data_IF_765554681176
#
_entry.id   IF_765554681176
#
_cell.length_a   1.000
_cell.length_b   1.000
_cell.length_c   1.000
_cell.angle_alpha   90.00
_cell.angle_beta   90.00
_cell.angle_gamma   90.00
#
_symmetry.space_group_name_H-M   'P 1'
#
loop_
_entity.id
_entity.type
_entity.pdbx_description
1 polymer ?
#
# COMPACT_ATOMS: atom_id res chain seq x y z
N UNK A 1 75.55 42.45 3.09
CA UNK A 1 74.50 41.81 2.11
C UNK A 1 74.73 40.27 2.27
N UNK A 2 73.86 39.43 2.12
CA UNK A 2 72.45 39.50 2.47
C UNK A 2 71.89 38.04 3.38
N UNK A 3 70.70 38.57 3.51
CA UNK A 3 70.05 36.84 4.20
C UNK A 3 69.50 35.95 3.38
N UNK A 4 69.53 34.57 3.60
CA UNK A 4 68.28 34.13 3.68
C UNK A 4 67.00 33.86 2.33
N UNK A 5 66.82 32.67 2.16
CA UNK A 5 65.93 31.31 3.03
C UNK A 5 65.83 30.46 2.36
N UNK A 6 65.62 29.25 3.08
CA UNK A 6 65.37 27.93 3.25
C UNK A 6 64.06 27.08 2.20
N UNK A 7 63.96 26.34 1.40
CA UNK A 7 62.62 25.81 1.28
C UNK A 7 62.41 24.43 2.10
N UNK A 8 61.47 24.70 2.95
CA UNK A 8 60.40 23.43 3.47
C UNK A 8 59.48 23.08 2.04
N UNK A 9 59.38 22.02 1.46
CA UNK A 9 57.90 21.04 0.64
C UNK A 9 57.38 21.09 1.73
N UNK A 10 56.54 21.48 1.74
CA UNK A 10 55.17 20.93 2.30
C UNK A 10 53.82 20.42 1.44
N UNK A 11 54.04 19.40 1.12
CA UNK A 11 53.32 18.25 0.26
C UNK A 11 52.16 17.91 1.56
N UNK A 12 51.23 19.61 0.91
CA UNK A 12 49.57 19.30 1.33
C UNK A 12 49.26 18.16 0.27
N UNK A 13 48.43 17.27 0.77
CA UNK A 13 47.19 15.99 0.01
C UNK A 13 46.42 16.59 0.60
N UNK A 14 45.69 17.19 -0.78
CA UNK A 14 44.13 17.71 -0.62
C UNK A 14 43.69 15.81 -1.27
N UNK A 15 42.71 15.31 -0.12
CA UNK A 15 42.12 14.30 -0.70
C UNK A 15 40.73 14.50 -0.97
N UNK A 16 40.36 14.95 -1.65
CA UNK A 16 38.86 15.18 -1.79
C UNK A 16 38.24 14.14 -1.96
N UNK A 17 37.51 13.78 -0.82
CA UNK A 17 36.60 12.68 -0.61
C UNK A 17 35.21 13.14 -1.71
N UNK A 18 34.92 12.77 -2.84
CA UNK A 18 33.78 12.80 -3.26
C UNK A 18 32.76 12.18 -2.92
N UNK A 19 32.15 12.81 -2.02
CA UNK A 19 31.18 11.68 -1.36
C UNK A 19 29.97 11.92 -2.96
N UNK A 20 29.89 11.12 -2.92
CA UNK A 20 28.94 11.07 -4.56
C UNK A 20 26.96 10.41 -3.70
N UNK A 21 26.25 11.55 -3.61
CA UNK A 21 24.66 11.13 -3.24
C UNK A 21 24.32 10.03 -3.69
N UNK A 22 24.06 9.07 -2.83
CA UNK A 22 23.60 7.92 -3.57
C UNK A 22 22.00 8.62 -3.36
N UNK A 23 21.78 8.72 -4.97
CA UNK A 23 20.30 8.53 -5.39
C UNK A 23 20.14 7.43 -5.19
N UNK A 24 18.93 7.56 -4.18
CA UNK A 24 17.82 6.88 -3.86
C UNK A 24 17.33 6.36 -5.13
N UNK A 25 16.97 4.96 -6.04
CA UNK A 25 15.93 4.81 -6.67
C UNK A 25 14.86 5.04 -6.41
N UNK A 26 13.80 5.91 -6.95
CA UNK A 26 12.53 6.33 -7.05
C UNK A 26 12.11 4.90 -7.10
N UNK A 27 10.68 4.26 -6.06
CA UNK A 27 10.77 2.74 -6.19
C UNK A 27 9.36 3.34 -7.14
N UNK A 28 9.21 2.25 -8.24
CA UNK A 28 8.22 2.85 -9.41
C UNK A 28 7.16 0.90 -9.16
N UNK A 29 5.89 1.25 -9.20
CA UNK A 29 4.84 0.09 -9.18
C UNK A 29 5.04 -0.54 -10.97
N UNK A 30 5.30 -0.32 -11.83
CA UNK A 30 4.64 -1.41 -13.07
C UNK A 30 4.59 -2.58 -13.55
N UNK A 31 3.45 -2.33 -14.35
CA UNK A 31 2.46 -3.52 -14.83
C UNK A 31 2.45 -2.95 -16.18
N UNK A 32 2.69 -4.30 -17.34
CA UNK A 32 2.51 -3.56 -18.94
C UNK A 32 1.39 -3.60 -19.11
N UNK A 33 0.79 -3.80 -20.68
CA UNK A 33 -0.46 -3.55 -21.18
C UNK A 33 -0.56 -4.59 -21.09
N UNK A 34 -1.83 -5.84 -20.91
CA UNK A 34 -2.44 -6.49 -21.16
C UNK A 34 -2.15 -7.40 -19.89
N UNK A 35 -1.67 -6.96 -19.21
CA UNK A 35 -1.45 -7.88 -17.54
C UNK A 35 -2.35 -8.36 -17.31
N UNK A 36 -2.79 -9.22 -16.46
CA UNK A 36 -3.79 -9.34 -16.05
C UNK A 36 -3.64 -9.74 -13.77
N UNK A 37 -4.52 -9.29 -13.36
CA UNK A 37 -4.65 -9.36 -11.91
C UNK A 37 -5.80 -9.79 -11.33
N UNK A 38 -5.62 -10.58 -10.21
CA UNK A 38 -6.59 -11.42 -9.67
C UNK A 38 -6.80 -10.71 -8.22
N UNK A 39 -8.94 -10.19 -8.45
CA UNK A 39 -9.71 -8.91 -7.80
C UNK A 39 -10.33 -9.67 -6.67
N UNK A 40 -11.08 -9.34 -5.94
CA UNK A 40 -12.49 -9.66 -5.49
C UNK A 40 -12.79 -8.19 -5.30
N UNK A 41 -14.51 -8.61 -4.53
CA UNK A 41 -14.95 -6.75 -4.16
C UNK A 41 -14.69 -6.98 -2.94
N UNK A 42 -14.82 -6.02 -2.30
CA UNK A 42 -14.58 -5.95 -0.69
C UNK A 42 -15.78 -6.33 -0.22
N UNK A 43 -17.03 -5.65 -0.79
CA UNK A 43 -18.24 -5.84 -0.02
C UNK A 43 -19.30 -6.34 -1.17
N UNK A 44 -20.44 -6.61 -1.39
CA UNK A 44 -21.56 -6.91 -1.73
C UNK A 44 -22.37 -5.87 -2.59
N UNK A 45 -22.37 -5.79 -3.94
CA UNK A 45 -23.44 -5.25 -4.86
C UNK A 45 -23.87 -6.48 -5.74
N UNK A 46 -25.11 -5.94 -5.69
CA UNK A 46 -26.53 -6.38 -6.07
C UNK A 46 -26.92 -5.86 -7.60
N UNK A 47 -27.41 -6.20 -8.66
CA UNK A 47 -27.52 -5.56 -9.72
C UNK A 47 -29.00 -5.79 -10.14
N UNK A 48 -29.78 -5.06 -10.29
CA UNK A 48 -31.00 -5.52 -10.30
C UNK A 48 -31.63 -3.69 -11.35
N UNK A 49 -32.68 -4.34 -11.83
CA UNK A 49 -33.85 -3.36 -13.15
C UNK A 49 -33.15 -1.83 -13.00
N UNK A 50 -33.72 -1.80 -11.20
CA UNK A 50 -33.56 0.00 -10.76
C UNK A 50 -32.17 -0.04 -10.21
N UNK A 51 -31.11 -0.88 -10.34
CA UNK A 51 -29.91 -0.48 -9.70
C UNK A 51 -28.94 -1.54 -10.58
N UNK A 52 -28.86 -0.43 -11.95
CA UNK A 52 -27.93 -1.49 -12.73
C UNK A 52 -26.22 -1.19 -12.48
N UNK A 53 -26.06 0.11 -11.72
CA UNK A 53 -24.94 1.13 -11.70
C UNK A 53 -23.95 1.27 -10.25
N UNK A 54 -22.94 0.56 -9.52
CA UNK A 54 -22.35 1.29 -8.71
C UNK A 54 -21.20 1.81 -8.76
N UNK A 55 -20.78 3.11 -8.25
CA UNK A 55 -19.61 4.03 -8.49
C UNK A 55 -18.70 4.03 -7.28
N UNK A 56 -17.30 3.83 -7.57
CA UNK A 56 -16.60 3.89 -6.50
C UNK A 56 -16.40 2.44 -5.80
N UNK A 57 -17.05 1.12 -5.91
CA UNK A 57 -16.23 0.25 -5.72
C UNK A 57 -15.70 -0.25 -5.20
N UNK A 58 -14.82 -0.86 -4.40
CA UNK A 58 -13.03 -0.84 -3.51
C UNK A 58 -13.41 -2.55 -4.18
N UNK A 59 -12.01 -2.65 -5.12
CA UNK A 59 -11.35 -4.06 -4.99
C UNK A 59 -10.14 -4.18 -3.91
N UNK A 60 -10.05 -5.39 -3.98
CA UNK A 60 -7.91 -5.79 -3.22
C UNK A 60 -8.04 -7.12 -3.92
N UNK A 61 -6.97 -6.91 -3.93
CA UNK A 61 -6.26 -8.18 -4.80
C UNK A 61 -6.48 -9.58 -4.15
N UNK A 62 -6.18 -10.53 -4.88
CA UNK A 62 -7.14 -11.95 -4.43
C UNK A 62 -6.20 -12.91 -5.37
N UNK A 63 -5.66 -14.25 -5.04
CA UNK A 63 -5.52 -15.25 -6.12
C UNK A 63 -6.42 -15.91 -6.77
N UNK A 64 -6.80 -15.32 -8.12
CA UNK A 64 -7.13 -15.40 -9.06
C UNK A 64 -6.51 -16.79 -10.60
N UNK A 65 -7.53 -17.53 -10.70
CA UNK A 65 -6.76 -18.40 -12.12
C UNK A 65 -7.24 -17.49 -13.44
N UNK A 66 -5.92 -17.78 -14.14
CA UNK A 66 -5.53 -16.88 -15.01
C UNK A 66 -4.92 -15.86 -14.78
N UNK A 67 -5.00 -14.98 -13.43
CA UNK A 67 -3.47 -13.83 -13.39
C UNK A 67 -2.52 -14.15 -13.44
N UNK A 68 -1.74 -13.00 -14.31
CA UNK A 68 -0.17 -13.35 -14.78
C UNK A 68 0.04 -12.44 -13.93
N UNK A 69 0.29 -11.41 -12.98
CA UNK A 69 0.76 -11.18 -11.88
C UNK A 69 0.02 -10.51 -10.83
N UNK A 70 0.90 -10.46 -9.89
CA UNK A 70 0.00 -10.25 -8.20
C UNK A 70 0.21 -8.73 -8.43
N UNK A 71 -0.72 -8.19 -7.47
CA UNK A 71 -0.47 -7.06 -6.90
C UNK A 71 0.16 -7.41 -5.53
N UNK A 72 0.64 -5.96 -4.85
CA UNK A 72 0.86 -6.12 -3.16
C UNK A 72 -0.50 -6.08 -2.66
N UNK A 73 0.31 -7.08 -1.15
CA UNK A 73 -1.24 -7.57 -0.56
C UNK A 73 -1.83 -6.91 0.34
N UNK A 74 -1.39 -5.54 0.28
CA UNK A 74 -2.05 -4.26 0.77
C UNK A 74 -2.59 -2.93 0.00
N UNK A 75 -3.15 -3.51 -1.58
CA UNK A 75 -3.58 -2.83 -2.65
C UNK A 75 -5.29 -2.91 -2.45
N UNK A 76 -5.51 -1.29 -2.49
CA UNK A 76 -6.88 -1.05 -3.03
C UNK A 76 -7.10 -0.30 -3.85
N UNK A 77 -8.27 -1.29 -4.53
CA UNK A 77 -8.53 -0.59 -6.17
C UNK A 77 -9.94 0.24 -6.26
N UNK A 78 -10.22 1.05 -7.08
CA UNK A 78 -10.98 1.81 -7.11
C UNK A 78 -11.97 1.60 -8.43
N UNK A 79 -13.08 1.43 -8.66
CA UNK A 79 -13.90 0.86 -10.10
C UNK A 79 -15.34 1.56 -10.21
N UNK A 80 -15.53 0.98 -11.10
CA UNK A 80 -17.01 1.58 -11.18
C UNK A 80 -17.63 -0.23 -11.74
N UNK A 81 -18.70 -0.46 -11.43
CA UNK A 81 -19.29 -1.71 -12.30
C UNK A 81 -20.81 -1.28 -12.90
N UNK A 82 -20.82 -1.80 -13.80
CA UNK A 82 -22.06 -1.61 -14.50
C UNK A 82 -22.86 -3.02 -15.23
N UNK A 83 -24.16 -3.22 -14.73
CA UNK A 83 -24.94 -4.09 -15.55
C UNK A 83 -25.13 -3.90 -16.69
N UNK A 84 -24.69 -4.37 -18.06
CA UNK A 84 -25.13 -4.22 -19.39
C UNK A 84 -25.35 -5.91 -19.63
N UNK A 85 -26.24 -5.90 -20.66
CA UNK A 85 -26.55 -7.16 -21.69
C UNK A 85 -26.25 -8.53 -20.82
N UNK A 86 -26.80 -8.59 -19.62
CA UNK A 86 -26.63 -9.89 -18.31
C UNK A 86 -24.90 -9.77 -18.72
N UNK A 87 -24.35 -8.93 -18.24
CA UNK A 87 -23.25 -8.69 -17.83
C UNK A 87 -22.70 -8.01 -17.12
N UNK A 88 -22.16 -8.14 -15.72
CA UNK A 88 -21.24 -7.00 -14.89
C UNK A 88 -19.83 -6.30 -15.67
N UNK A 89 -19.74 -5.46 -16.29
CA UNK A 89 -18.58 -4.67 -16.81
C UNK A 89 -18.31 -3.61 -15.49
N UNK A 90 -16.69 -4.18 -15.41
CA UNK A 90 -16.04 -3.50 -14.54
C UNK A 90 -14.77 -2.72 -15.14
N UNK A 91 -14.85 -1.72 -15.10
CA UNK A 91 -13.79 -0.74 -15.34
C UNK A 91 -12.82 -0.29 -14.17
N UNK A 92 -11.85 -0.13 -13.67
CA UNK A 92 -11.06 0.30 -12.49
C UNK A 92 -10.67 1.72 -12.80
N UNK A 93 -10.40 2.71 -11.61
CA UNK A 93 -9.90 3.94 -11.98
C UNK A 93 -8.79 4.32 -11.50
N UNK A 94 -8.81 4.11 -10.33
CA UNK A 94 -7.73 4.56 -9.52
C UNK A 94 -6.75 3.14 -8.42
N UNK A 95 -5.61 2.93 -8.33
CA UNK A 95 -4.93 2.26 -6.82
C UNK A 95 -4.39 2.82 -6.09
N UNK A 96 -4.72 2.37 -4.62
CA UNK A 96 -3.39 2.76 -3.92
C UNK A 96 -2.79 1.34 -3.10
N UNK A 97 -1.38 0.87 -3.07
CA UNK A 97 -1.01 -0.09 -2.79
C UNK A 97 -0.12 0.61 -1.73
N UNK A 98 0.38 -0.39 -0.46
CA UNK A 98 1.54 -0.39 0.15
C UNK A 98 2.01 -1.36 0.74
N UNK A 99 3.49 -1.48 0.26
CA UNK A 99 4.75 -2.33 0.25
C UNK A 99 5.32 -2.46 1.47
N UNK A 100 5.13 -3.70 2.17
CA UNK A 100 5.25 -3.63 3.40
C UNK A 100 6.45 -4.36 3.61
N UNK A 101 7.39 -5.12 2.96
CA UNK A 101 8.48 -6.01 3.06
C UNK A 101 9.74 -5.33 3.10
N UNK A 102 9.93 -4.08 2.92
CA UNK A 102 11.51 -3.22 3.57
C UNK A 102 11.09 -2.69 4.77
N UNK A 103 12.26 -2.30 5.06
CA UNK A 103 11.63 -1.35 6.73
C UNK A 103 11.30 -0.21 6.66
N UNK A 104 11.14 0.19 5.92
CA UNK A 104 10.11 1.31 5.59
C UNK A 104 8.93 1.29 4.40
N UNK A 105 7.99 1.51 4.70
CA UNK A 105 6.58 1.18 4.13
C UNK A 105 7.11 2.12 2.64
N UNK A 106 6.28 1.75 1.64
CA UNK A 106 6.23 2.33 0.09
C UNK A 106 4.88 2.27 -0.18
N UNK A 107 4.09 3.85 -0.17
CA UNK A 107 2.76 3.86 -0.73
C UNK A 107 2.89 4.21 -2.39
N UNK A 108 2.04 3.16 -2.78
CA UNK A 108 1.99 3.42 -4.67
C UNK A 108 0.46 3.90 -5.02
N UNK A 109 0.58 5.16 -4.84
CA UNK A 109 -1.02 6.08 -5.83
C UNK A 109 -1.00 6.64 -6.98
N UNK A 110 -1.96 5.58 -7.73
CA UNK A 110 -1.98 6.66 -8.85
C UNK A 110 -3.02 5.98 -10.10
N UNK A 111 -3.39 5.88 -10.80
CA UNK A 111 -4.07 5.37 -11.94
C UNK A 111 -4.02 4.38 -12.30
N UNK A 112 -5.27 3.35 -12.16
CA UNK A 112 -5.06 1.88 -12.62
C UNK A 112 -5.99 1.76 -14.04
N UNK A 113 -5.55 1.75 -15.23
CA UNK A 113 -6.81 1.57 -16.47
C UNK A 113 -7.19 -0.31 -16.69
N UNK A 114 -8.06 -0.93 -15.88
CA UNK A 114 -8.04 -2.26 -15.83
C UNK A 114 -9.68 -2.75 -16.06
N UNK A 115 -10.05 -3.53 -16.99
CA UNK A 115 -10.95 -4.18 -17.05
C UNK A 115 -11.69 -5.29 -16.97
N UNK A 116 -12.94 -5.96 -16.27
CA UNK A 116 -13.37 -7.27 -16.28
C UNK A 116 -13.58 -8.09 -17.79
N UNK A 117 -13.08 -9.33 -17.99
CA UNK A 117 -13.32 -10.09 -19.03
C UNK A 117 -13.53 -11.64 -17.67
N UNK A 118 -14.69 -12.07 -18.58
CA UNK A 118 -14.80 -13.83 -18.57
C UNK A 118 -13.69 -14.38 -18.70
N UNK A 119 -13.93 -15.76 -18.49
CA UNK A 119 -13.37 -16.37 -19.37
C UNK A 119 -13.71 -16.74 -20.61
N UNK A 120 -14.60 -16.65 -20.74
CA UNK A 120 -14.77 -16.79 -22.40
C UNK A 120 -14.00 -15.66 -23.36
N UNK A 121 -13.10 -14.70 -22.67
CA UNK A 121 -12.97 -13.40 -23.26
C UNK A 121 -13.45 -12.48 -23.66
N UNK A 122 -14.76 -12.40 -23.37
CA UNK A 122 -16.14 -11.26 -23.34
C UNK A 122 -16.24 -10.69 -22.25
N UNK A 123 -15.95 -9.04 -22.67
CA UNK A 123 -15.92 -8.03 -21.43
C UNK A 123 -17.17 -7.96 -20.38
N UNK A 124 -16.47 -8.41 -19.53
CA UNK A 124 -17.86 -7.97 -18.08
C UNK A 124 -18.00 -9.97 -17.70
N UNK A 125 -18.32 -9.92 -16.65
CA UNK A 125 -18.81 -11.17 -15.71
C UNK A 125 -19.80 -11.36 -16.40
N UNK A 126 -20.56 -12.73 -16.73
CA UNK A 126 -21.40 -13.37 -17.12
C UNK A 126 -23.14 -13.46 -15.64
N UNK A 127 -23.52 -12.85 -15.61
CA UNK A 127 -24.23 -13.15 -14.58
C UNK A 127 -25.13 -14.52 -14.84
N UNK A 128 -24.81 -15.25 -13.07
CA UNK A 128 -25.55 -16.92 -13.85
C UNK A 128 -27.28 -16.46 -13.32
N UNK A 129 -28.41 -17.46 -13.65
CA UNK A 129 -29.61 -17.24 -14.19
C UNK A 129 -30.47 -16.62 -12.79
N UNK A 130 -29.98 -16.60 -11.41
CA UNK A 130 -30.64 -16.36 -10.51
C UNK A 130 -30.43 -15.13 -9.98
N UNK A 131 -29.03 -14.47 -10.09
CA UNK A 131 -28.98 -13.08 -9.20
C UNK A 131 -27.55 -12.97 -10.06
N UNK A 132 -27.59 -11.40 -10.60
CA UNK A 132 -26.61 -10.55 -10.69
C UNK A 132 -25.89 -9.80 -9.84
N UNK A 133 -24.98 -10.59 -8.80
CA UNK A 133 -24.12 -10.28 -7.74
C UNK A 133 -22.50 -10.01 -7.28
N UNK A 134 -21.78 -9.19 -7.30
CA UNK A 134 -20.89 -9.57 -6.94
C UNK A 134 -20.36 -9.65 -5.52
N UNK A 135 -19.70 -10.76 -4.65
CA UNK A 135 -20.19 -10.75 -3.29
C UNK A 135 -18.24 -10.86 -3.13
N UNK A 136 -17.81 -10.65 -2.03
CA UNK A 136 -16.79 -11.06 -1.33
C UNK A 136 -16.12 -12.83 -1.53
N UNK A 137 -15.02 -12.65 -1.14
CA UNK A 137 -14.63 -13.82 -1.57
C UNK A 137 -14.53 -14.71 -3.39
N UNK A 138 -15.23 -14.09 -4.17
CA UNK A 138 -15.56 -14.25 -5.71
C UNK A 138 -14.15 -13.59 -6.32
N UNK A 139 -13.49 -14.68 -6.83
CA UNK A 139 -12.23 -13.75 -7.12
C UNK A 139 -12.20 -13.41 -8.66
N UNK A 140 -11.87 -12.62 -9.58
CA UNK A 140 -12.30 -12.33 -10.85
C UNK A 140 -10.53 -11.65 -10.98
N UNK A 141 -10.74 -11.74 -12.73
CA UNK A 141 -9.79 -11.49 -13.18
C UNK A 141 -9.94 -9.62 -13.99
N UNK A 142 -9.07 -8.75 -13.53
CA UNK A 142 -8.84 -7.39 -14.58
C UNK A 142 -7.65 -7.35 -15.27
N UNK A 143 -7.75 -7.24 -16.01
CA UNK A 143 -6.79 -7.14 -17.43
C UNK A 143 -6.35 -5.59 -17.98
N UNK A 144 -5.13 -5.38 -17.85
CA UNK A 144 -4.68 -3.86 -17.88
C UNK A 144 -4.96 -3.07 -19.76
N UNK A 145 -5.71 -2.25 -19.47
CA UNK A 145 -5.70 -1.46 -21.28
C UNK A 145 -4.34 -0.73 -21.53
N UNK A 146 -3.37 -0.27 -20.86
CA UNK A 146 -2.42 -0.07 -21.03
C UNK A 146 -1.28 -0.06 -19.98
N UNK A 147 -0.06 0.13 -20.33
CA UNK A 147 1.25 0.45 -19.27
C UNK A 147 0.48 1.13 -18.10
N UNK A 148 1.10 0.55 -17.03
CA UNK A 148 0.94 1.38 -15.19
C UNK A 148 2.06 1.30 -14.95
N UNK A 149 2.63 2.67 -14.31
CA UNK A 149 3.71 3.41 -13.76
C UNK A 149 3.42 4.10 -12.94
N UNK A 150 3.29 3.45 -11.73
CA UNK A 150 2.84 4.44 -10.40
C UNK A 150 3.91 4.35 -9.45
N UNK A 151 4.64 5.73 -9.38
CA UNK A 151 5.71 6.02 -8.35
C UNK A 151 5.14 5.87 -6.68
N UNK A 152 6.41 5.89 -6.20
CA UNK A 152 5.89 6.25 -4.65
C UNK A 152 6.06 7.17 -4.55
N UNK A 153 4.47 7.43 -3.42
CA UNK A 153 4.66 8.74 -2.95
C UNK A 153 5.52 8.88 -1.66
N UNK A 154 5.68 10.13 -1.03
CA UNK A 154 6.49 10.78 -0.08
C UNK A 154 5.64 9.91 1.55
N UNK A 155 6.59 8.95 2.26
CA UNK A 155 6.31 8.84 3.47
C UNK A 155 7.09 8.98 4.78
N UNK A 156 6.13 10.21 5.08
CA UNK A 156 6.35 11.48 6.59
C UNK A 156 6.67 10.61 7.42
N UNK A 157 5.85 9.07 7.93
CA UNK A 157 6.36 8.02 9.05
C UNK A 157 7.58 7.63 8.96
N UNK A 158 8.28 7.02 7.17
CA UNK A 158 9.03 6.68 7.33
C UNK A 158 10.73 7.75 7.51
N UNK A 159 10.71 9.40 7.10
CA UNK A 159 11.00 10.22 7.59
C UNK A 159 11.51 10.12 9.07
N UNK A 160 10.06 10.50 9.99
CA UNK A 160 10.21 10.41 11.34
C UNK A 160 10.50 9.25 12.04
N UNK A 161 10.59 8.17 11.21
CA UNK A 161 11.29 6.73 11.75
C UNK A 161 12.59 6.81 11.74
N UNK A 162 13.27 7.39 10.82
CA UNK A 162 14.57 7.21 10.03
C UNK A 162 15.29 8.77 11.18
N UNK A 163 14.46 9.66 11.74
CA UNK A 163 14.95 10.82 12.41
C UNK A 163 15.08 10.11 13.60
N UNK A 164 14.35 9.33 14.36
CA UNK A 164 14.36 8.65 15.44
C UNK A 164 15.57 7.47 15.66
N UNK A 165 15.84 7.10 14.79
CA UNK A 165 17.24 6.30 14.40
C UNK A 165 18.12 6.49 14.50
N UNK A 166 18.08 7.69 13.95
CA UNK A 166 19.40 8.86 14.18
C UNK A 166 19.66 9.34 15.25
N UNK A 167 18.68 9.77 16.10
CA UNK A 167 18.85 10.15 17.41
C UNK A 167 19.04 9.94 18.09
N UNK A 168 18.58 8.29 18.83
CA UNK A 168 18.23 7.46 19.94
C UNK A 168 18.93 6.07 19.69
N UNK A 169 19.41 5.98 18.56
CA UNK A 169 20.31 4.91 18.18
C UNK A 169 19.43 3.41 17.77
N UNK A 170 20.06 2.39 17.46
CA UNK A 170 19.04 0.98 17.13
C UNK A 170 18.62 0.39 18.51
N UNK A 171 17.11 1.34 18.44
CA UNK A 171 15.98 0.54 18.91
C UNK A 171 15.95 0.30 19.97
N UNK A 172 15.82 1.84 20.71
CA UNK A 172 15.88 2.24 22.35
C UNK A 172 14.40 1.54 22.79
N UNK A 173 13.95 0.08 23.60
CA UNK A 173 12.75 -0.15 23.64
C UNK A 173 12.28 1.05 24.85
N UNK A 174 11.38 1.74 24.10
CA UNK A 174 10.74 2.56 25.20
C UNK A 174 10.45 2.12 26.80
N UNK A 175 11.23 2.72 27.02
CA UNK A 175 11.41 2.29 28.83
C UNK A 175 9.65 2.65 29.39
N UNK A 176 9.29 1.20 29.51
CA UNK A 176 7.82 0.88 30.17
C UNK A 176 8.43 2.10 31.80
N UNK A 177 7.26 3.34 31.65
CA UNK A 177 7.66 4.58 32.90
C UNK A 177 7.50 3.23 34.18
N UNK A 178 8.18 3.44 35.02
CA UNK A 178 8.61 2.38 36.60
C UNK A 178 7.84 2.99 37.74
N UNK A 179 7.16 3.76 37.37
CA UNK A 179 5.42 4.40 38.03
C UNK A 179 4.18 3.97 37.44
N UNK A 180 4.44 3.14 36.83
CA UNK A 180 2.88 2.71 36.22
C UNK A 180 2.89 1.55 37.66
N UNK A 181 2.00 1.86 38.69
CA UNK A 181 1.63 0.97 39.66
C UNK A 181 0.80 -0.66 38.93
N UNK A 182 1.37 -1.41 39.62
CA UNK A 182 1.83 -2.91 39.41
C UNK A 182 0.20 -3.10 39.52
N UNK A 183 -0.68 -3.80 38.31
CA UNK A 183 -1.46 -3.83 37.65
C UNK A 183 -2.99 -4.77 39.14
N UNK A 184 -1.94 -5.35 39.79
CA UNK A 184 -2.34 -6.38 41.37
C UNK A 184 -2.49 -5.49 42.12
N UNK A 185 -1.93 -4.25 42.55
CA UNK A 185 -2.29 -3.51 43.48
C UNK A 185 -3.53 -2.46 43.35
N UNK A 186 -4.17 -2.74 42.28
CA UNK A 186 -5.70 -2.20 42.33
C UNK A 186 -7.12 -2.91 42.75
N UNK A 187 -6.42 -4.35 43.13
CA UNK A 187 -7.70 -5.24 43.61
C UNK A 187 -8.04 -5.32 44.75
N UNK A 188 -7.88 -4.50 45.69
CA UNK A 188 -7.95 -4.38 47.01
C UNK A 188 -8.36 -3.18 47.74
N UNK A 189 -9.74 -2.81 46.81
CA UNK A 189 -10.80 -2.21 48.49
C UNK A 189 -11.85 -2.64 47.95
N UNK A 190 -12.43 -3.49 48.18
CA UNK A 190 -14.08 -3.50 48.19
C UNK A 190 -15.02 -2.56 49.37
N UNK A 191 -15.17 -1.75 49.06
CA UNK A 191 -16.06 -0.36 49.69
C UNK A 191 -17.33 -1.35 50.33
N UNK A 192 -17.14 -1.18 52.01
CA UNK A 192 -18.36 -1.56 52.86
C UNK A 192 -18.97 -0.40 52.91
N UNK A 193 -19.81 0.25 52.48
CA UNK A 193 -21.06 1.18 53.20
C UNK A 193 -22.13 0.39 52.86
N UNK A 194 -22.76 0.23 54.19
CA UNK A 194 -24.47 -0.29 54.16
C UNK A 194 -25.05 0.51 54.10
N UNK A 195 -26.28 0.49 52.97
CA UNK A 195 -27.58 1.24 53.15
C UNK A 195 -28.43 0.70 54.56
N UNK A 196 -29.16 1.20 55.27
CA UNK A 196 -30.20 1.02 55.38
C UNK A 196 -31.12 2.13 55.34
N UNK A 197 -32.63 1.68 54.78
CA UNK A 197 -34.20 1.89 54.47
C UNK A 197 -34.12 3.28 54.02
#
# INVERSE_FOLDING_TARGET
MSFKPASFFLTALLGTALATPTLAAEQTLTLPSGASVGVEVTEEFTFTDSQTRHEEILLHPTQAEGASHELPEYCVLVANAQLSNGRIRITTQDATCIETNDAESAIFTGSFSASAYAQDGQYGLACDDASCTLSPGQSFVVTLDKDIDINAQDNPSAEINAARRQADGEGVANPIPSDQPDPDESAENPRSVNQPE
#
